data_IF_167340955369
#
_entry.id   IF_167340955369
#
_cell.length_a   1.000
_cell.length_b   1.000
_cell.length_c   1.000
_cell.angle_alpha   90.00
_cell.angle_beta   90.00
_cell.angle_gamma   90.00
#
_symmetry.space_group_name_H-M   'P 1'
#
loop_
_entity.id
_entity.type
_entity.pdbx_description
1 polymer ?
#
# COMPACT_ATOMS: atom_id res chain seq x y z
N UNK A 1 18.99 -3.64 4.03
CA UNK A 1 17.78 -3.85 3.10
C UNK A 1 18.26 -2.29 2.35
N UNK A 2 18.62 -1.07 2.62
CA UNK A 2 19.15 -0.59 0.68
C UNK A 2 19.48 -0.87 -0.14
N UNK A 3 20.79 -1.49 0.04
CA UNK A 3 21.65 -1.87 -0.74
C UNK A 3 21.02 -2.96 -1.38
N UNK A 4 20.79 -4.00 -0.67
CA UNK A 4 19.51 -4.88 -1.45
C UNK A 4 18.84 -4.93 -2.73
N UNK A 5 17.60 -3.91 -1.67
CA UNK A 5 16.47 -3.34 -2.99
C UNK A 5 17.53 -2.89 -4.09
N UNK A 6 18.60 -1.96 -3.76
CA UNK A 6 18.84 -1.01 -4.58
C UNK A 6 19.11 -2.06 -5.68
N UNK A 7 20.11 -2.82 -5.46
CA UNK A 7 20.90 -4.34 -6.30
C UNK A 7 19.26 -5.15 -7.00
N UNK A 8 18.20 -5.10 -6.23
CA UNK A 8 16.95 -5.84 -6.60
C UNK A 8 16.36 -7.51 -6.57
N UNK A 9 16.04 -8.10 -7.03
CA UNK A 9 15.55 -9.31 -6.98
C UNK A 9 16.10 -10.13 -8.19
N UNK A 10 15.90 -11.55 -8.54
CA UNK A 10 16.07 -12.26 -9.58
C UNK A 10 14.75 -12.42 -10.41
N UNK A 11 15.17 -12.44 -11.70
CA UNK A 11 13.98 -12.72 -12.72
C UNK A 11 12.85 -13.92 -12.00
N UNK A 12 13.02 -14.86 -11.59
CA UNK A 12 11.80 -16.07 -10.97
C UNK A 12 12.38 -15.94 -9.55
N UNK A 13 12.75 -15.20 -8.77
CA UNK A 13 12.96 -15.21 -7.71
C UNK A 13 11.92 -14.12 -6.83
N UNK A 14 12.21 -13.36 -6.41
CA UNK A 14 10.92 -12.82 -5.34
C UNK A 14 11.52 -12.28 -3.99
N UNK A 15 10.73 -11.31 -3.12
CA UNK A 15 11.59 -11.17 -1.57
C UNK A 15 10.43 -10.04 -1.35
N UNK A 16 9.80 -11.17 -0.02
CA UNK A 16 9.02 -10.10 0.73
C UNK A 16 9.46 -10.52 2.15
N UNK A 17 9.21 -9.19 2.89
CA UNK A 17 10.09 -8.89 4.34
C UNK A 17 8.82 -8.58 5.23
N UNK A 18 8.36 -9.73 5.95
CA UNK A 18 7.63 -9.43 7.02
C UNK A 18 8.16 -8.40 8.02
N UNK A 19 7.36 -7.34 8.65
CA UNK A 19 7.69 -6.26 9.20
C UNK A 19 7.05 -6.84 10.94
N UNK A 20 7.81 -7.46 11.66
CA UNK A 20 6.82 -7.18 12.76
C UNK A 20 6.99 -5.79 13.77
N UNK A 21 5.29 -5.48 13.96
CA UNK A 21 5.24 -3.52 14.76
C UNK A 21 3.70 -4.09 15.33
N UNK A 22 4.15 -3.45 16.57
CA UNK A 22 3.44 -3.15 17.46
C UNK A 22 3.12 -1.59 18.48
N UNK A 23 2.39 -1.41 17.82
CA UNK A 23 2.10 -0.08 18.04
C UNK A 23 1.63 0.56 19.30
N UNK A 24 1.09 -0.19 20.09
CA UNK A 24 0.50 -0.33 21.56
C UNK A 24 1.37 -1.21 22.49
N UNK A 25 2.79 -1.98 22.12
CA UNK A 25 3.80 -2.47 22.80
C UNK A 25 3.03 -3.47 23.85
N UNK A 26 2.10 -4.24 23.78
CA UNK A 26 1.38 -5.20 23.90
C UNK A 26 1.86 -6.53 23.82
N UNK A 27 2.97 -6.67 22.71
CA UNK A 27 3.69 -7.87 22.17
C UNK A 27 4.99 -7.88 22.59
N UNK A 28 5.40 -6.58 22.38
CA UNK A 28 6.93 -6.26 22.80
C UNK A 28 7.25 -4.88 23.88
N UNK A 29 8.71 -4.56 24.49
CA UNK A 29 8.80 -3.73 25.39
C UNK A 29 8.60 -2.25 24.65
N UNK A 30 8.89 -1.52 23.58
CA UNK A 30 8.92 -0.61 22.94
C UNK A 30 7.40 -0.29 22.02
N UNK A 31 6.59 0.36 21.86
CA UNK A 31 5.97 1.12 20.90
C UNK A 31 6.82 1.32 19.49
N UNK A 32 6.91 0.41 17.93
CA UNK A 32 7.19 0.30 16.94
C UNK A 32 6.78 0.35 15.97
N UNK A 33 6.75 1.05 14.57
CA UNK A 33 6.74 1.06 13.58
C UNK A 33 7.57 0.92 12.86
N UNK A 34 7.29 0.39 11.93
CA UNK A 34 8.39 -0.24 10.61
C UNK A 34 8.43 0.38 9.44
N UNK A 35 7.74 1.22 9.20
CA UNK A 35 7.39 1.22 7.85
C UNK A 35 8.34 2.76 7.11
N UNK A 36 8.38 3.74 8.11
CA UNK A 36 9.68 4.50 7.84
C UNK A 36 11.08 4.07 7.47
N UNK A 37 11.72 3.36 7.85
CA UNK A 37 12.63 2.32 7.33
C UNK A 37 12.62 1.83 6.31
N UNK A 38 11.43 1.38 6.00
CA UNK A 38 11.34 0.68 4.53
C UNK A 38 10.82 1.60 3.46
N UNK A 39 10.08 2.69 4.21
CA UNK A 39 10.33 3.93 2.88
C UNK A 39 11.99 4.68 2.58
N UNK A 40 12.13 4.88 3.55
CA UNK A 40 14.33 5.16 3.65
C UNK A 40 15.04 4.17 2.59
N UNK A 41 14.67 2.78 2.62
CA UNK A 41 15.20 1.86 2.20
C UNK A 41 14.53 1.57 0.26
N UNK A 42 13.50 2.49 0.14
CA UNK A 42 12.47 2.11 -1.05
C UNK A 42 12.34 1.59 -1.70
N UNK A 43 11.22 0.30 -0.23
CA UNK A 43 10.77 -0.46 -0.33
C UNK A 43 9.53 -0.68 -0.58
N UNK A 44 8.53 -1.07 -1.42
CA UNK A 44 7.16 -1.10 -1.15
C UNK A 44 6.47 -1.63 0.39
N UNK A 45 5.38 -1.37 0.84
CA UNK A 45 5.07 -2.04 2.00
C UNK A 45 3.70 -1.96 1.74
N UNK A 46 2.94 -3.36 1.68
CA UNK A 46 1.92 -3.66 2.12
C UNK A 46 1.47 -3.66 3.50
N UNK A 47 0.16 -3.05 3.68
CA UNK A 47 -0.58 -3.23 5.24
C UNK A 47 -1.60 -3.99 4.78
N UNK A 48 -1.65 -5.23 5.40
CA UNK A 48 -2.87 -6.27 5.35
C UNK A 48 -3.72 -5.68 6.72
N UNK A 49 -5.59 -5.87 6.36
CA UNK A 49 -6.28 -5.62 7.23
C UNK A 49 -6.66 -6.60 8.04
N UNK A 50 -6.56 -7.82 7.57
CA UNK A 50 -6.84 -9.43 8.30
C UNK A 50 -6.53 -10.18 7.54
N UNK A 51 -6.40 -11.70 7.70
CA UNK A 51 -6.18 -13.14 7.84
C UNK A 51 -5.92 -13.19 6.60
N UNK A 52 -7.49 -12.78 5.59
CA UNK A 52 -7.55 -13.17 4.19
C UNK A 52 -6.55 -12.32 3.67
N UNK A 53 -6.91 -11.08 3.89
CA UNK A 53 -5.20 -9.98 3.18
C UNK A 53 -3.80 -10.26 3.14
N UNK A 54 -3.98 -11.04 4.46
CA UNK A 54 -2.06 -11.38 4.77
C UNK A 54 -1.87 -12.87 3.54
N UNK A 55 -2.73 -13.65 3.22
CA UNK A 55 -2.96 -14.23 2.52
C UNK A 55 -2.51 -14.14 1.36
N UNK A 56 -3.94 -13.33 0.95
CA UNK A 56 -3.52 -12.30 -0.73
C UNK A 56 -2.31 -11.66 -0.93
N UNK A 57 -2.10 -11.08 0.50
CA UNK A 57 -0.72 -9.81 -0.13
C UNK A 57 0.46 -10.43 0.09
N UNK A 58 0.53 -11.63 0.47
CA UNK A 58 1.84 -12.55 0.35
C UNK A 58 1.70 -12.99 -1.33
N UNK A 59 0.88 -13.44 -1.72
CA UNK A 59 1.07 -14.17 -2.98
C UNK A 59 0.99 -13.02 -4.27
N UNK A 60 0.57 -11.76 -3.58
CA UNK A 60 0.70 -10.30 -4.76
C UNK A 60 1.61 -9.56 -4.61
N UNK A 61 2.41 -9.49 -3.11
CA UNK A 61 3.92 -9.23 -2.97
C UNK A 61 4.64 -9.77 -3.32
N UNK A 62 4.74 -11.56 -3.52
CA UNK A 62 5.57 -11.92 -4.25
C UNK A 62 5.40 -11.34 -5.39
N UNK A 63 4.82 -11.40 -6.38
CA UNK A 63 4.65 -11.24 -7.61
C UNK A 63 4.85 -9.67 -7.92
N UNK A 64 4.37 -8.95 -7.16
CA UNK A 64 4.80 -7.67 -7.36
C UNK A 64 6.27 -7.22 -7.01
N UNK A 65 7.12 -8.25 -6.37
CA UNK A 65 8.82 -8.30 -5.85
C UNK A 65 9.27 -8.73 -7.47
N UNK A 66 8.76 -9.45 -8.11
CA UNK A 66 9.01 -9.85 -9.42
C UNK A 66 8.89 -9.09 -10.50
N UNK A 67 7.79 -8.43 -10.26
CA UNK A 67 7.54 -7.33 -11.34
C UNK A 67 8.26 -6.25 -11.21
N UNK A 68 8.61 -5.66 -10.17
CA UNK A 68 9.11 -4.35 -10.44
C UNK A 68 10.30 -4.95 -9.94
N UNK A 69 11.34 -5.71 -9.49
CA UNK A 69 12.48 -5.93 -9.45
C UNK A 69 12.99 -5.36 -7.63
N UNK A 70 11.76 -4.85 -6.87
CA UNK A 70 11.98 -4.79 -5.46
C UNK A 70 12.14 -5.62 -4.80
N UNK A 71 12.31 -5.35 -3.49
CA UNK A 71 12.00 -5.91 -2.18
C UNK A 71 10.96 -5.00 -1.65
N UNK A 72 10.13 -6.01 -1.17
CA UNK A 72 8.33 -5.89 -0.51
C UNK A 72 8.21 -6.02 0.91
N UNK A 73 8.06 -5.38 1.54
CA UNK A 73 7.46 -5.09 3.13
C UNK A 73 6.11 -5.73 3.02
N UNK A 74 5.60 -6.70 4.08
CA UNK A 74 4.33 -6.70 4.07
C UNK A 74 4.70 -6.12 5.85
N UNK A 75 3.11 -5.43 6.65
CA UNK A 75 3.22 -5.07 7.77
C UNK A 75 2.51 -6.73 8.54
N UNK A 76 3.35 -6.80 9.52
CA UNK A 76 2.87 -7.61 10.47
C UNK A 76 2.50 -7.07 11.85
N UNK A 77 1.36 -6.44 11.68
CA UNK A 77 1.26 -5.73 12.79
C UNK A 77 0.21 -7.06 13.83
N UNK A 78 0.97 -6.77 15.45
CA UNK A 78 -0.05 -7.51 16.48
C UNK A 78 -1.46 -7.86 16.14
N UNK A 79 -1.98 -6.99 16.55
CA UNK A 79 -3.31 -6.83 16.42
C UNK A 79 -4.04 -7.80 14.98
N UNK A 80 -3.24 -7.84 14.21
CA UNK A 80 -3.99 -8.63 12.67
C UNK A 80 -3.38 -9.63 12.49
N UNK A 81 -2.36 -9.99 13.20
CA UNK A 81 -1.39 -11.54 12.97
C UNK A 81 -2.02 -12.91 13.91
N UNK A 82 -2.11 -12.05 15.19
CA UNK A 82 -2.55 -13.09 16.47
C UNK A 82 -4.12 -13.37 16.43
N UNK A 83 -4.88 -13.44 14.89
CA UNK A 83 -5.58 -13.48 15.37
C UNK A 83 -6.76 -14.79 14.78
N UNK A 84 -7.65 -15.78 14.47
CA UNK A 84 -7.82 -16.50 14.03
C UNK A 84 -9.72 -15.71 13.28
N UNK A 85 -9.25 -16.43 11.95
CA UNK A 85 -10.52 -16.30 10.64
C UNK A 85 -10.82 -16.99 9.90
N UNK A 86 -12.03 -17.50 9.40
CA UNK A 86 -12.49 -18.36 8.55
C UNK A 86 -12.25 -17.06 7.30
N UNK A 87 -10.77 -17.82 5.98
CA UNK A 87 -10.60 -17.44 5.38
C UNK A 87 -11.26 -18.29 4.08
N UNK A 88 -11.23 -17.89 2.32
CA UNK A 88 -11.17 -18.43 1.09
C UNK A 88 -9.80 -19.12 1.13
N UNK A 89 -9.18 -20.26 0.99
CA UNK A 89 -8.02 -21.13 1.14
C UNK A 89 -7.99 -21.36 -0.32
N UNK A 90 -9.00 -21.08 -1.33
CA UNK A 90 -9.05 -21.98 -2.88
C UNK A 90 -7.43 -21.67 -3.06
N UNK A 91 -6.95 -22.23 -3.69
CA UNK A 91 -5.66 -21.67 -4.44
C UNK A 91 -5.85 -21.45 -5.61
N UNK A 92 -7.07 -21.49 -6.03
CA UNK A 92 -6.96 -20.29 -7.34
C UNK A 92 -7.72 -18.94 -7.22
N UNK A 93 -8.23 -18.79 -5.83
CA UNK A 93 -8.43 -17.39 -5.69
C UNK A 93 -8.35 -16.35 -6.10
N UNK A 94 -6.36 -16.02 -5.83
CA UNK A 94 -5.60 -15.01 -6.29
C UNK A 94 -5.06 -14.94 -7.57
N UNK A 95 -5.77 -14.51 -8.69
CA UNK A 95 -5.24 -14.20 -9.94
C UNK A 95 -4.25 -13.18 -10.15
N UNK A 96 -3.20 -13.30 -10.48
CA UNK A 96 -2.00 -12.27 -10.68
C UNK A 96 -2.25 -11.76 -12.15
N UNK A 97 -2.83 -10.60 -12.04
CA UNK A 97 -2.92 -9.81 -13.34
C UNK A 97 -1.21 -9.01 -13.81
N UNK A 98 -0.59 -9.66 -15.36
CA UNK A 98 0.52 -8.78 -15.80
C UNK A 98 0.22 -7.71 -16.90
N UNK A 99 0.96 -6.40 -15.58
CA UNK A 99 0.27 -5.05 -16.31
C UNK A 99 0.80 -4.98 -17.51
N UNK A 100 0.35 -5.02 -18.90
CA UNK A 100 0.57 -4.37 -20.39
C UNK A 100 1.09 -2.88 -20.06
N UNK A 101 2.21 -2.77 -20.28
CA UNK A 101 2.94 -1.82 -19.45
C UNK A 101 4.28 -1.52 -20.57
N UNK A 102 3.95 -0.55 -21.94
CA UNK A 102 4.83 -0.22 -22.86
C UNK A 102 6.03 -0.17 -22.74
N UNK A 103 6.24 0.38 -21.68
CA UNK A 103 7.43 1.25 -20.96
C UNK A 103 8.22 0.10 -19.88
N UNK A 104 7.25 -0.59 -19.69
CA UNK A 104 7.83 -2.18 -19.04
C UNK A 104 9.35 -2.57 -19.50
N UNK A 105 10.78 -2.73 -18.90
CA UNK A 105 11.86 -3.39 -19.20
C UNK A 105 12.06 -4.26 -17.75
N UNK A 106 13.17 -5.33 -18.04
CA UNK A 106 13.32 -6.04 -17.07
C UNK A 106 14.12 -5.52 -15.94
N UNK A 107 13.26 -5.45 -15.05
CA UNK A 107 13.85 -4.21 -13.49
C UNK A 107 14.29 -4.92 -12.44
N UNK A 108 14.84 -6.50 -13.00
CA UNK A 108 15.57 -7.12 -11.95
C UNK A 108 17.06 -7.21 -12.12
N UNK A 109 17.61 -7.56 -10.57
CA UNK A 109 19.10 -7.46 -10.99
C UNK A 109 20.17 -7.42 -12.21
N UNK A 110 21.16 -6.54 -11.94
CA UNK A 110 22.19 -6.46 -13.16
C UNK A 110 23.26 -6.31 -12.62
N UNK A 111 24.24 -7.13 -13.35
CA UNK A 111 25.57 -7.33 -12.44
C UNK A 111 26.45 -6.27 -13.16
N UNK A 112 25.76 -5.57 -14.33
CA UNK A 112 26.78 -4.46 -15.33
C UNK A 112 26.10 -2.74 -14.69
N UNK A 113 25.03 -2.50 -14.05
CA UNK A 113 24.61 -1.30 -13.80
C UNK A 113 25.78 -0.60 -12.70
N UNK A 114 25.99 0.54 -13.24
CA UNK A 114 27.03 1.59 -11.98
C UNK A 114 26.09 2.18 -11.27
N UNK A 115 26.72 2.46 -9.88
CA UNK A 115 25.65 2.97 -8.67
C UNK A 115 24.93 3.93 -9.23
N UNK A 116 25.26 5.27 -10.22
CA UNK A 116 23.95 6.23 -10.44
C UNK A 116 22.69 5.62 -11.06
N UNK A 117 23.40 4.10 -12.17
CA UNK A 117 22.15 3.65 -13.04
C UNK A 117 21.25 3.14 -12.64
N UNK A 118 21.61 2.52 -11.18
CA UNK A 118 20.93 1.93 -10.08
C UNK A 118 19.90 2.45 -9.27
N UNK A 119 20.08 3.36 -8.68
CA UNK A 119 19.50 4.89 -8.37
C UNK A 119 18.39 5.10 -9.64
N UNK A 120 18.67 5.91 -10.48
CA UNK A 120 17.55 6.46 -11.78
C UNK A 120 16.71 5.25 -11.72
N UNK A 121 17.24 3.71 -11.97
CA UNK A 121 16.15 3.24 -12.34
C UNK A 121 15.13 2.88 -11.16
N UNK A 122 15.95 2.52 -10.10
CA UNK A 122 15.19 2.62 -8.72
C UNK A 122 14.17 3.53 -8.39
N UNK A 123 14.40 4.87 -8.56
CA UNK A 123 13.68 5.77 -8.43
C UNK A 123 12.33 6.22 -9.47
N UNK A 124 12.65 5.77 -10.59
CA UNK A 124 12.16 6.64 -11.95
C UNK A 124 11.51 5.27 -12.50
N UNK A 125 11.84 3.92 -12.28
CA UNK A 125 11.49 2.69 -13.33
C UNK A 125 10.57 1.86 -12.22
N UNK A 126 11.39 1.43 -11.42
CA UNK A 126 11.00 0.37 -10.11
C UNK A 126 9.75 0.74 -9.52
N UNK A 127 9.71 2.15 -8.72
CA UNK A 127 8.73 2.56 -7.90
C UNK A 127 7.43 2.71 -8.93
N UNK A 128 7.86 3.22 -10.22
CA UNK A 128 6.54 3.68 -11.20
C UNK A 128 5.97 1.89 -11.71
N UNK A 129 6.58 1.05 -11.50
CA UNK A 129 6.02 -0.38 -12.15
C UNK A 129 5.36 -0.59 -11.01
N UNK A 130 6.02 -0.78 -9.87
CA UNK A 130 5.11 -0.95 -8.27
C UNK A 130 3.76 -0.40 -8.42
N UNK A 131 3.85 0.91 -8.62
CA UNK A 131 2.25 1.63 -8.71
C UNK A 131 1.64 0.92 -9.66
N UNK A 132 1.78 0.71 -10.84
CA UNK A 132 1.27 0.37 -12.09
C UNK A 132 0.72 -1.52 -11.35
N UNK A 133 1.69 -2.05 -10.91
CA UNK A 133 1.34 -3.51 -10.37
C UNK A 133 0.04 -3.57 -9.28
N UNK A 134 0.47 -2.38 -8.58
CA UNK A 134 -0.84 -2.57 -7.63
C UNK A 134 -1.94 -2.00 -7.92
N UNK A 135 -2.28 -1.14 -8.93
CA UNK A 135 -3.40 -0.91 -9.70
C UNK A 135 -3.64 -1.67 -10.52
N UNK A 136 -3.11 -2.55 -11.12
CA UNK A 136 -3.78 -3.71 -11.73
C UNK A 136 -4.19 -4.83 -11.02
N UNK A 137 -3.79 -5.40 -10.21
CA UNK A 137 -3.65 -6.53 -8.93
C UNK A 137 -5.05 -5.79 -8.38
N UNK A 138 -5.10 -4.49 -8.20
CA UNK A 138 -6.66 -3.64 -7.66
C UNK A 138 -5.92 -4.38 -5.48
N UNK A 139 -4.29 -3.79 -5.61
CA UNK A 139 -4.61 -3.72 -3.85
C UNK A 139 -4.94 -2.97 -3.37
N UNK A 140 -5.18 -1.75 -3.62
CA UNK A 140 -6.07 -0.40 -2.94
C UNK A 140 -7.52 -0.61 -3.36
N UNK A 141 -8.59 -0.25 -2.75
CA UNK A 141 -10.15 -0.64 -3.05
C UNK A 141 -11.06 0.25 -2.58
N UNK A 142 -11.87 1.35 -3.12
CA UNK A 142 -12.94 1.49 -2.95
C UNK A 142 -14.16 0.77 -2.21
N UNK A 143 -14.61 0.79 -1.20
CA UNK A 143 -15.54 0.46 -0.56
C UNK A 143 -16.64 0.86 -0.28
N UNK A 144 -17.04 1.92 0.37
CA UNK A 144 -17.99 2.79 0.12
C UNK A 144 -18.06 3.45 -0.92
N UNK A 145 -19.31 3.97 -1.64
CA UNK A 145 -19.37 4.69 -2.53
C UNK A 145 -20.30 5.49 -2.70
N UNK A 146 -20.16 7.04 -3.58
CA UNK A 146 -21.74 7.45 -3.28
C UNK A 146 -21.71 8.14 -4.93
N UNK A 147 -22.22 8.74 -5.63
CA UNK A 147 -22.51 9.31 -6.71
C UNK A 147 -22.14 10.61 -6.76
N UNK A 148 -22.19 11.41 -6.02
CA UNK A 148 -21.82 12.71 -5.55
C UNK A 148 -21.32 12.77 -4.14
N UNK A 149 -20.11 12.29 -3.71
CA UNK A 149 -19.06 12.06 -3.48
C UNK A 149 -18.62 13.62 -2.43
N UNK A 150 -18.47 13.94 -1.37
CA UNK A 150 -17.83 14.91 -0.54
C UNK A 150 -16.84 14.82 0.38
N UNK A 151 -17.25 13.77 1.30
CA UNK A 151 -16.24 13.29 2.12
C UNK A 151 -15.42 12.12 1.85
N UNK A 152 -14.71 12.05 1.78
CA UNK A 152 -13.52 10.29 1.63
C UNK A 152 -12.70 10.33 3.22
N UNK A 153 -12.48 9.19 3.21
CA UNK A 153 -12.18 8.40 4.76
C UNK A 153 -11.24 7.52 3.75
N UNK A 154 -10.05 7.85 4.37
CA UNK A 154 -8.63 6.91 4.01
C UNK A 154 -7.81 6.04 5.09
N UNK A 155 -8.17 4.62 4.52
CA UNK A 155 -6.84 4.12 5.93
C UNK A 155 -6.38 3.13 5.28
N UNK A 156 -6.02 2.07 5.86
CA UNK A 156 -5.11 0.53 5.61
C UNK A 156 -5.30 -0.11 6.76
N UNK A 157 -4.47 -1.65 6.67
CA UNK A 157 -4.66 -2.12 8.10
C UNK A 157 -5.20 -2.47 9.07
N UNK A 158 -5.50 -2.60 10.11
CA UNK A 158 -6.08 -2.36 11.74
C UNK A 158 -6.67 -1.34 11.61
N UNK A 159 -6.55 0.19 11.20
CA UNK A 159 -6.87 1.85 10.77
C UNK A 159 -8.43 1.43 10.14
N UNK A 160 -8.16 0.25 8.72
CA UNK A 160 -9.40 0.25 8.27
C UNK A 160 -10.24 -0.70 8.68
N UNK A 161 -9.95 -1.93 9.25
CA UNK A 161 -11.11 -2.35 10.66
C UNK A 161 -11.65 -1.96 11.29
N UNK A 162 -10.71 -1.08 12.04
CA UNK A 162 -11.84 -0.11 13.16
C UNK A 162 -12.48 1.74 12.14
N UNK A 163 -12.10 1.89 11.18
CA UNK A 163 -13.12 2.34 10.54
C UNK A 163 -14.29 1.97 10.22
N UNK A 164 -13.74 1.14 9.59
CA UNK A 164 -15.19 0.23 9.41
C UNK A 164 -16.33 -0.48 10.19
N UNK A 165 -15.50 -0.76 11.30
CA UNK A 165 -16.25 -0.91 12.77
C UNK A 165 -16.89 0.61 13.63
N UNK A 166 -16.42 1.32 13.20
CA UNK A 166 -17.17 2.81 13.82
C UNK A 166 -18.03 3.23 12.68
N UNK A 167 -18.26 3.04 11.16
CA UNK A 167 -19.17 3.42 10.29
C UNK A 167 -20.31 2.30 10.45
N UNK A 168 -20.34 1.34 11.34
CA UNK A 168 -21.49 -0.07 11.40
C UNK A 168 -21.78 0.93 12.50
N UNK A 169 -21.05 0.64 13.73
CA UNK A 169 -21.55 1.62 14.64
C UNK A 169 -22.49 2.80 14.94
N UNK A 170 -22.21 3.56 14.08
CA UNK A 170 -23.03 4.94 13.39
C UNK A 170 -24.14 4.23 12.81
N UNK A 171 -24.37 3.47 11.98
CA UNK A 171 -25.73 2.96 11.61
C UNK A 171 -25.60 2.91 10.26
N UNK A 172 -23.80 3.47 9.43
CA UNK A 172 -23.84 3.54 8.11
C UNK A 172 -23.04 2.57 7.39
N UNK A 173 -24.30 1.82 6.49
CA UNK A 173 -23.67 1.29 5.73
C UNK A 173 -23.34 1.30 4.51
N UNK A 174 -22.78 0.27 3.33
CA UNK A 174 -22.93 1.10 1.87
C UNK A 174 -23.94 1.54 0.85
N UNK A 175 -25.16 1.34 1.64
CA UNK A 175 -26.51 2.13 0.62
C UNK A 175 -26.62 3.17 1.69
N UNK A 176 -26.35 3.29 2.64
CA UNK A 176 -26.08 4.40 3.58
C UNK A 176 -25.31 5.29 2.97
N UNK A 177 -24.38 4.97 2.66
CA UNK A 177 -23.12 6.16 1.95
C UNK A 177 -23.76 6.97 0.68
N UNK A 178 -24.43 7.06 0.15
CA UNK A 178 -24.81 7.52 -0.57
C UNK A 178 -25.28 8.56 0.32
N UNK A 179 -26.40 8.83 1.36
CA UNK A 179 -26.81 9.80 1.77
C UNK A 179 -25.89 10.77 2.57
N UNK A 180 -25.01 10.24 3.12
CA UNK A 180 -23.68 11.05 3.45
C UNK A 180 -22.48 11.59 2.85
N UNK A 181 -23.10 11.25 1.25
CA UNK A 181 -22.18 11.76 -0.04
C UNK A 181 -20.33 11.19 0.72
N UNK A 182 -20.55 9.70 1.25
CA UNK A 182 -18.95 9.32 1.74
C UNK A 182 -18.69 8.46 1.01
N UNK A 183 -17.57 8.26 0.52
CA UNK A 183 -16.41 7.00 -0.37
C UNK A 183 -15.39 6.97 0.80
N UNK A 184 -14.87 5.97 1.00
CA UNK A 184 -14.06 5.00 1.33
C UNK A 184 -12.81 4.67 0.72
N UNK A 185 -11.59 4.42 0.42
CA UNK A 185 -10.10 4.14 0.53
C UNK A 185 -9.93 3.72 0.86
N UNK A 186 -9.68 2.10 0.90
CA UNK A 186 -8.85 1.00 1.85
C UNK A 186 -7.86 0.94 0.76
N UNK A 187 -6.39 1.69 1.60
CA UNK A 187 -4.95 1.02 1.06
C UNK A 187 -4.09 -0.04 1.62
N UNK A 188 -4.07 -0.82 0.17
CA UNK A 188 -3.26 -2.30 0.36
C UNK A 188 -1.88 -1.73 0.41
N UNK A 189 -1.65 -1.38 -0.65
CA UNK A 189 -0.14 -0.69 -0.64
C UNK A 189 0.28 0.58 0.01
N UNK A 190 0.42 0.87 1.10
CA UNK A 190 0.88 2.36 2.02
C UNK A 190 1.31 3.25 1.14
N UNK A 191 3.05 2.35 0.68
CA UNK A 191 4.31 2.94 0.03
C UNK A 191 4.50 2.46 -1.24
N UNK A 192 4.87 2.35 -2.54
CA UNK A 192 4.54 4.18 -2.70
C UNK A 192 2.51 4.26 -2.96
N UNK A 193 2.40 5.43 -2.52
CA UNK A 193 0.85 5.57 -2.88
C UNK A 193 0.51 5.80 -4.17
N UNK A 194 0.20 5.16 -5.36
CA UNK A 194 -0.70 5.10 -6.61
C UNK A 194 -1.21 6.65 -6.42
N UNK A 195 -0.91 7.72 -6.72
CA UNK A 195 -0.98 8.94 -6.74
C UNK A 195 -2.33 9.32 -8.02
N UNK A 196 -1.97 9.03 -9.15
CA UNK A 196 -3.11 8.64 -9.74
C UNK A 196 -4.44 8.16 -9.70
N UNK A 197 -4.94 6.77 -8.88
CA UNK A 197 -5.40 6.15 -8.42
C UNK A 197 -6.33 7.16 -7.19
N UNK A 198 -5.40 7.82 -5.89
CA UNK A 198 -5.90 8.58 -5.28
C UNK A 198 -6.19 10.19 -6.00
N UNK A 199 -6.08 10.53 -7.16
CA UNK A 199 -6.46 11.82 -7.53
C UNK A 199 -7.81 11.39 -7.88
N UNK A 200 -8.17 9.94 -8.89
CA UNK A 200 -9.37 10.02 -9.36
C UNK A 200 -10.05 9.56 -8.08
N UNK A 201 -9.90 9.16 -6.99
CA UNK A 201 -10.60 8.90 -6.01
C UNK A 201 -11.12 10.01 -5.52
N UNK A 202 -10.39 10.74 -5.14
CA UNK A 202 -10.14 12.58 -4.63
C UNK A 202 -11.31 13.35 -5.15
N UNK A 203 -11.17 12.75 -6.86
CA UNK A 203 -12.20 14.14 -7.15
C UNK A 203 -13.64 13.87 -6.71
N UNK A 204 -14.08 15.40 -6.73
CA UNK A 204 -15.18 15.73 -6.70
C UNK A 204 -15.23 16.04 -4.83
N UNK A 205 -14.65 15.71 -4.01
CA UNK A 205 -14.41 15.39 -2.29
C UNK A 205 -13.96 16.74 -1.98
N UNK A 206 -14.64 17.18 -0.79
CA UNK A 206 -14.28 18.63 0.07
C UNK A 206 -13.74 18.77 1.04
N UNK A 207 -13.41 17.47 1.63
CA UNK A 207 -13.00 16.79 2.84
C UNK A 207 -12.29 15.19 3.33
N UNK A 208 -11.45 14.82 3.16
CA UNK A 208 -10.63 13.52 3.46
C UNK A 208 -10.08 13.21 4.92
N UNK A 209 -10.69 12.70 5.18
CA UNK A 209 -10.14 12.18 6.59
C UNK A 209 -9.21 10.78 6.66
N UNK A 210 -7.65 11.21 7.06
CA UNK A 210 -6.94 10.13 7.07
C UNK A 210 -7.15 9.45 8.36
N UNK A 211 -7.05 8.13 8.30
CA UNK A 211 -7.05 7.30 9.46
C UNK A 211 -5.89 6.54 9.83
N UNK A 212 -5.10 6.91 10.37
CA UNK A 212 -3.72 6.13 10.62
C UNK A 212 -3.34 5.96 12.12
N UNK A 213 -2.73 4.83 12.39
CA UNK A 213 -1.74 4.42 13.76
C UNK A 213 -1.06 4.93 13.92
N UNK A 214 -0.29 5.50 15.23
CA UNK A 214 1.13 6.15 15.68
C UNK A 214 1.47 7.58 14.92
N UNK A 215 1.97 7.41 13.51
CA UNK A 215 2.98 8.80 12.89
C UNK A 215 2.09 8.51 11.46
N UNK A 216 1.93 9.54 10.71
CA UNK A 216 0.97 9.80 9.75
C UNK A 216 2.19 9.31 8.59
N UNK A 217 1.53 8.54 7.72
CA UNK A 217 2.57 8.06 6.87
C UNK A 217 1.39 8.59 4.95
N UNK A 218 0.35 7.97 5.62
CA UNK A 218 -0.67 8.48 4.46
C UNK A 218 -0.56 9.75 4.22
N UNK A 219 -1.07 10.25 5.72
CA UNK A 219 -1.56 11.83 4.93
C UNK A 219 0.10 12.85 4.53
N UNK A 220 0.90 12.51 5.34
CA UNK A 220 2.14 13.07 4.29
C UNK A 220 2.18 12.70 2.89
N UNK A 221 2.35 11.63 2.54
CA UNK A 221 2.23 11.39 1.28
C UNK A 221 0.88 12.00 0.33
N UNK A 222 -0.13 12.04 1.16
CA UNK A 222 -1.29 12.83 -0.03
C UNK A 222 -1.29 14.09 0.23
N UNK A 223 -0.43 14.64 1.16
CA UNK A 223 -0.06 16.33 1.24
C UNK A 223 0.81 16.43 -0.10
N UNK A 224 1.80 15.68 -0.55
CA UNK A 224 2.45 15.76 -1.72
C UNK A 224 2.01 15.05 -2.95
N UNK A 225 0.94 15.05 -2.78
CA UNK A 225 0.11 14.43 -4.06
C UNK A 225 -0.82 15.29 -4.28
N UNK A 226 -1.39 16.34 -3.64
CA UNK A 226 -2.37 17.11 -3.31
C UNK A 226 -1.80 18.66 -3.50
N UNK A 227 -0.54 19.03 -2.97
CA UNK A 227 0.48 20.02 -3.26
C UNK A 227 1.67 19.63 -4.36
N UNK A 228 1.18 19.83 -5.59
CA UNK A 228 2.44 19.76 -6.62
C UNK A 228 2.82 21.42 -6.55
N UNK A 229 4.53 20.73 -5.74
CA UNK A 229 5.52 21.65 -5.96
C UNK A 229 5.32 23.49 -6.12
N UNK A 230 5.31 23.76 -5.05
CA UNK A 230 5.99 24.66 -4.31
C UNK A 230 7.30 24.82 -5.45
N UNK A 231 7.80 25.46 -6.59
CA UNK A 231 9.19 25.93 -6.57
C UNK A 231 10.11 25.94 -5.31
N UNK A 232 10.72 25.45 -4.93
CA UNK A 232 12.25 25.86 -3.88
C UNK A 232 12.92 27.04 -4.55
N UNK A 233 12.29 27.89 -4.21
CA UNK A 233 13.61 28.88 -4.82
C UNK A 233 14.43 28.84 -3.87
N UNK A 234 15.47 28.46 -4.21
CA UNK A 234 16.88 28.61 -3.43
C UNK A 234 17.36 29.66 -3.08
#
# INVERSE_FOLDING_TARGET
>A
FRHSNLAGTSKHGGVLVAMGDDHSAESSTELHQSEYALVDAMMPILSPAGVQDILDFGIKGWALSRYSGLWVGIKCLKDTIEVTEVVDAAYDRVKIVDPQDKDHEELNIRLGDTPPAREDRLHNKKLRAAKIFARANKLDKVDYSSTEKKIGIISAGKSWLDTVHALSLLGIDREEAEKYKLTTLKLGMVWPIDDGFVKDWADGLVKILVVEEKRGLIELSLIHISEPTRPSTI
#
